data_IF_806696122227
#
_entry.id   IF_806696122227
#
_cell.length_a   1.000
_cell.length_b   1.000
_cell.length_c   1.000
_cell.angle_alpha   90.00
_cell.angle_beta   90.00
_cell.angle_gamma   90.00
#
_symmetry.space_group_name_H-M   'P 1'
#
loop_
_entity.id
_entity.type
_entity.pdbx_description
1 polymer ?
#
# COMPACT_ATOMS: atom_id res chain seq x y z
N UNK A 1 -13.01 8.81 -14.42
CA UNK A 1 -12.58 9.89 -13.39
C UNK A 1 -11.23 8.91 -13.01
N UNK A 2 -9.94 9.74 -13.41
CA UNK A 2 -8.82 8.76 -13.02
C UNK A 2 -9.21 8.21 -10.67
N UNK A 3 -9.43 7.05 -10.82
CA UNK A 3 -8.82 7.01 -9.23
C UNK A 3 -7.45 6.99 -8.88
N UNK A 4 -7.13 8.36 -8.49
CA UNK A 4 -5.60 8.35 -8.22
C UNK A 4 -6.03 7.79 -7.01
N UNK A 5 -5.80 6.27 -6.46
CA UNK A 5 -5.00 5.62 -5.34
C UNK A 5 -3.85 6.32 -5.00
N UNK A 6 -3.59 7.03 -4.18
CA UNK A 6 -1.88 7.62 -3.31
C UNK A 6 -1.45 5.78 -3.52
N UNK A 7 -0.29 5.76 -4.41
CA UNK A 7 0.98 4.83 -4.43
C UNK A 7 1.54 5.07 -2.51
N UNK A 8 1.86 4.35 -1.99
CA UNK A 8 2.07 4.07 -1.06
C UNK A 8 3.86 5.06 -0.20
N UNK A 9 3.82 5.57 -1.52
CA UNK A 9 5.09 6.75 -1.32
C UNK A 9 4.63 8.13 -0.69
N UNK A 10 4.77 8.47 1.04
CA UNK A 10 3.82 8.90 1.78
C UNK A 10 5.35 10.32 1.59
N UNK A 11 5.04 11.57 1.99
CA UNK A 11 6.00 12.69 2.13
C UNK A 11 5.37 13.15 3.18
N UNK A 12 5.92 13.42 4.23
CA UNK A 12 5.95 13.44 5.51
C UNK A 12 6.85 14.55 5.74
N UNK A 13 6.12 15.84 6.48
CA UNK A 13 7.26 16.65 7.08
C UNK A 13 6.39 16.80 8.14
N UNK A 14 7.46 16.38 9.15
CA UNK A 14 7.91 16.87 10.80
C UNK A 14 8.01 17.76 11.53
N UNK A 15 6.69 18.31 11.57
CA UNK A 15 6.32 19.75 12.17
C UNK A 15 5.73 19.54 13.34
N UNK A 16 6.60 20.21 14.54
CA UNK A 16 5.80 19.78 15.98
C UNK A 16 5.35 20.93 16.39
N UNK A 17 3.77 20.76 16.66
CA UNK A 17 2.89 22.11 17.04
C UNK A 17 3.17 21.41 18.36
N UNK A 18 2.72 22.42 19.30
CA UNK A 18 2.97 22.76 20.87
C UNK A 18 1.73 22.42 21.51
N UNK A 19 1.19 20.88 22.58
CA UNK A 19 0.82 20.46 23.37
C UNK A 19 -0.58 21.34 23.66
N UNK A 20 -0.76 20.48 24.64
CA UNK A 20 -0.78 20.45 26.00
C UNK A 20 -1.55 19.26 26.58
N UNK A 21 -0.41 18.63 27.64
CA UNK A 21 -0.40 17.60 29.15
C UNK A 21 -1.05 16.63 29.14
N UNK A 22 -0.45 15.32 29.14
CA UNK A 22 -0.58 14.16 30.01
C UNK A 22 -0.52 14.22 30.97
N UNK A 23 -1.89 13.92 31.96
CA UNK A 23 -1.08 13.00 33.31
C UNK A 23 -0.69 11.68 33.74
N UNK A 24 -0.02 11.45 34.88
CA UNK A 24 0.42 10.20 35.23
C UNK A 24 -0.20 9.42 35.73
N UNK A 25 -0.37 8.23 35.45
CA UNK A 25 -0.77 7.30 35.78
C UNK A 25 0.74 6.48 36.34
N UNK A 26 0.72 5.79 38.08
CA UNK A 26 1.40 5.33 39.09
C UNK A 26 1.75 4.00 38.38
N UNK A 27 2.66 3.27 38.54
CA UNK A 27 3.03 2.09 38.53
C UNK A 27 2.77 1.39 39.67
N UNK A 28 2.25 0.21 39.51
CA UNK A 28 2.23 -1.15 39.98
C UNK A 28 3.09 -2.08 39.89
N UNK A 29 3.91 -2.44 41.00
CA UNK A 29 4.76 -3.27 40.97
C UNK A 29 4.28 -5.11 40.29
N UNK A 30 5.15 -5.41 39.94
CA UNK A 30 5.24 -7.41 40.05
C UNK A 30 6.04 -8.11 39.31
N UNK A 31 6.35 -8.75 40.33
CA UNK A 31 7.16 -9.68 40.28
C UNK A 31 7.79 -10.60 39.21
N UNK A 32 9.58 -10.87 39.41
CA UNK A 32 10.29 -11.22 38.94
C UNK A 32 10.38 -12.30 38.60
N UNK A 33 9.73 -12.43 37.14
CA UNK A 33 10.79 -14.15 36.44
C UNK A 33 12.02 -14.14 35.92
N UNK A 34 12.83 -15.11 36.25
CA UNK A 34 13.85 -15.53 36.12
C UNK A 34 14.10 -15.59 34.36
N UNK A 35 14.20 -15.40 33.67
CA UNK A 35 13.89 -16.09 32.26
C UNK A 35 15.92 -16.03 31.79
N UNK A 36 16.03 -17.28 31.07
CA UNK A 36 17.76 -17.64 30.97
C UNK A 36 17.73 -16.49 30.00
N UNK A 37 19.81 -15.91 29.68
CA UNK A 37 20.21 -15.26 28.82
C UNK A 37 20.74 -16.35 27.65
N UNK A 38 19.50 -15.51 26.53
CA UNK A 38 20.44 -15.75 25.23
C UNK A 38 21.54 -14.27 25.10
N UNK A 39 22.15 -14.42 24.53
CA UNK A 39 22.97 -13.00 24.27
C UNK A 39 22.24 -12.74 23.39
N UNK A 40 21.81 -11.48 23.70
CA UNK A 40 21.20 -10.33 22.13
C UNK A 40 22.11 -10.24 21.51
N UNK A 41 22.24 -10.31 20.56
CA UNK A 41 23.54 -9.51 19.82
C UNK A 41 22.18 -8.22 19.21
N UNK A 42 22.83 -7.23 20.43
CA UNK A 42 21.99 -5.77 19.84
C UNK A 42 22.73 -5.75 18.05
N UNK A 43 21.81 -5.73 17.61
CA UNK A 43 22.13 -5.77 15.75
C UNK A 43 22.27 -3.97 15.85
N UNK A 44 22.76 -3.49 15.47
CA UNK A 44 23.36 -2.12 14.96
C UNK A 44 22.40 -1.72 13.53
N UNK A 45 21.11 -0.81 13.72
CA UNK A 45 20.39 -0.26 12.53
C UNK A 45 21.02 0.52 11.99
N UNK A 46 22.10 0.71 11.42
CA UNK A 46 22.77 2.02 10.63
C UNK A 46 22.67 1.83 9.27
N UNK A 47 21.65 3.65 8.82
CA UNK A 47 21.73 3.24 7.62
C UNK A 47 22.84 4.07 7.05
N UNK A 48 22.99 3.92 5.44
CA UNK A 48 23.80 4.95 4.89
C UNK A 48 23.88 5.95 4.83
N UNK A 49 25.02 6.79 5.08
CA UNK A 49 24.58 7.81 5.01
C UNK A 49 25.49 9.14 4.19
N UNK A 50 25.11 9.75 3.13
CA UNK A 50 25.42 10.53 2.05
C UNK A 50 24.79 12.40 2.25
N UNK A 51 26.23 13.15 2.11
CA UNK A 51 26.24 14.28 1.93
C UNK A 51 25.95 15.11 0.56
N UNK A 52 24.81 16.02 0.34
CA UNK A 52 24.73 15.72 -1.27
C UNK A 52 25.61 17.12 -1.70
N UNK A 53 26.59 17.74 -1.07
CA UNK A 53 27.77 18.32 -1.43
C UNK A 53 29.07 17.98 -2.31
N UNK A 54 28.92 15.96 -1.23
CA UNK A 54 30.31 15.71 -1.90
C UNK A 54 30.18 14.64 -3.01
N UNK A 55 28.58 14.18 -3.37
CA UNK A 55 28.19 13.74 -4.65
C UNK A 55 28.48 14.49 -5.89
N UNK A 56 29.15 13.53 -7.06
CA UNK A 56 28.39 13.60 -8.02
C UNK A 56 27.35 13.69 -8.85
N UNK A 57 26.99 14.21 -10.25
CA UNK A 57 25.69 13.98 -10.40
C UNK A 57 24.95 12.35 -10.60
N UNK A 58 26.43 11.81 -11.24
CA UNK A 58 25.86 10.20 -11.13
C UNK A 58 25.34 9.53 -9.95
N UNK A 59 26.37 9.97 -9.10
CA UNK A 59 26.23 9.42 -7.65
C UNK A 59 24.40 9.66 -7.07
N UNK A 60 24.17 11.25 -7.46
CA UNK A 60 22.50 11.83 -6.67
C UNK A 60 22.04 11.05 -7.71
N UNK A 61 22.20 10.63 -8.79
CA UNK A 61 21.04 9.85 -10.20
C UNK A 61 21.05 8.66 -9.41
N UNK A 62 22.11 7.83 -8.97
CA UNK A 62 22.08 6.46 -8.90
C UNK A 62 21.38 6.23 -7.50
N UNK A 63 21.43 7.48 -6.62
CA UNK A 63 20.68 7.21 -4.86
C UNK A 63 18.89 7.46 -5.54
N UNK A 64 18.27 8.40 -6.65
CA UNK A 64 17.25 8.11 -7.34
C UNK A 64 16.71 6.83 -7.86
N UNK A 65 18.02 6.44 -8.07
CA UNK A 65 17.63 5.24 -8.78
C UNK A 65 16.36 4.36 -7.57
N UNK A 66 15.13 3.86 -8.23
CA UNK A 66 14.75 3.13 -7.41
C UNK A 66 15.50 1.42 -7.41
N UNK A 67 15.22 0.59 -6.42
CA UNK A 67 15.55 -0.71 -6.44
C UNK A 67 14.43 -1.10 -7.86
N UNK A 68 15.00 -1.60 -9.04
CA UNK A 68 14.70 -2.43 -10.03
C UNK A 68 14.44 -3.42 -9.80
N UNK A 69 13.02 -4.17 -9.70
CA UNK A 69 12.78 -5.26 -9.37
C UNK A 69 12.74 -5.47 -10.83
N UNK A 70 13.77 -6.43 -11.56
CA UNK A 70 14.23 -7.12 -12.81
C UNK A 70 12.55 -7.75 -12.93
N UNK A 71 11.18 -7.30 -13.30
CA UNK A 71 10.22 -7.66 -14.00
C UNK A 71 10.49 -9.25 -14.86
N UNK A 72 11.77 -9.17 -15.29
CA UNK A 72 11.60 -9.89 -16.87
C UNK A 72 11.53 -11.57 -16.10
N UNK A 73 12.48 -12.06 -14.86
CA UNK A 73 12.08 -12.83 -14.37
C UNK A 73 11.01 -13.28 -13.78
N UNK A 74 10.21 -12.47 -13.28
CA UNK A 74 9.46 -12.62 -12.52
C UNK A 74 7.82 -12.99 -13.81
N UNK A 75 8.05 -12.28 -14.52
CA UNK A 75 7.21 -12.56 -16.03
C UNK A 75 7.08 -14.16 -16.14
N UNK A 76 8.18 -15.07 -16.36
CA UNK A 76 8.02 -16.30 -16.57
C UNK A 76 7.72 -16.84 -15.90
N UNK A 77 7.31 -16.63 -14.35
CA UNK A 77 6.98 -16.82 -13.19
C UNK A 77 5.82 -16.70 -13.37
N UNK A 78 5.08 -16.04 -13.90
CA UNK A 78 3.32 -15.29 -13.66
C UNK A 78 2.83 -15.41 -14.86
N UNK A 79 3.34 -15.61 -16.18
CA UNK A 79 2.50 -15.47 -17.34
C UNK A 79 2.37 -16.98 -17.16
N UNK A 80 2.60 -18.13 -17.09
CA UNK A 80 1.96 -19.29 -16.99
C UNK A 80 1.06 -19.55 -16.24
N UNK A 81 0.74 -18.68 -14.77
CA UNK A 81 -0.55 -18.78 -13.93
C UNK A 81 -1.51 -18.19 -14.21
N UNK A 82 -1.33 -16.78 -15.10
CA UNK A 82 -2.53 -16.21 -15.76
C UNK A 82 -2.74 -16.76 -16.90
N UNK A 83 -2.15 -17.59 -17.63
CA UNK A 83 -3.00 -18.15 -18.83
C UNK A 83 -3.46 -19.51 -18.55
N UNK A 84 -2.99 -20.03 -17.49
CA UNK A 84 -3.67 -21.61 -17.05
C UNK A 84 -5.19 -20.85 -16.56
N UNK A 85 -5.43 -19.48 -15.48
CA UNK A 85 -6.47 -19.45 -15.08
C UNK A 85 -7.20 -19.03 -16.28
N UNK A 86 -6.73 -18.19 -17.53
CA UNK A 86 -7.43 -18.15 -18.71
C UNK A 86 -8.09 -19.17 -19.14
N UNK A 87 -7.30 -20.27 -19.13
CA UNK A 87 -7.74 -21.86 -20.23
C UNK A 87 -8.83 -22.57 -18.80
N UNK A 88 -8.59 -22.69 -17.67
CA UNK A 88 -9.38 -23.48 -16.61
C UNK A 88 -10.08 -22.89 -15.71
N UNK A 89 -10.25 -21.83 -15.75
CA UNK A 89 -10.72 -20.50 -15.15
C UNK A 89 -11.19 -21.06 -13.47
N UNK A 90 -12.24 -20.70 -12.76
CA UNK A 90 -12.09 -21.29 -11.59
C UNK A 90 -11.36 -22.77 -11.08
N UNK A 91 -11.20 -23.80 -11.64
CA UNK A 91 -10.16 -24.78 -11.60
C UNK A 91 -9.05 -24.05 -11.50
N UNK A 92 -8.03 -23.60 -11.42
CA UNK A 92 -6.81 -22.98 -11.68
C UNK A 92 -7.08 -22.23 -10.63
N UNK A 93 -7.98 -21.42 -10.06
CA UNK A 93 -7.88 -20.73 -8.98
C UNK A 93 -8.02 -21.26 -8.05
N UNK A 94 -8.89 -22.38 -7.68
CA UNK A 94 -8.84 -23.24 -6.70
C UNK A 94 -7.37 -23.72 -6.12
N UNK A 95 -7.05 -24.40 -7.57
CA UNK A 95 -5.21 -25.11 -7.62
C UNK A 95 -4.58 -24.15 -6.86
N UNK A 96 -4.37 -23.09 -7.54
CA UNK A 96 -3.44 -22.27 -7.24
C UNK A 96 -3.51 -21.76 -5.60
N UNK A 97 -4.90 -21.15 -4.97
CA UNK A 97 -5.35 -21.07 -3.92
C UNK A 97 -5.25 -22.46 -2.78
N UNK A 98 -5.06 -23.36 -2.96
CA UNK A 98 -4.46 -24.66 -2.26
C UNK A 98 -3.59 -25.10 -2.27
N UNK A 99 -2.61 -24.57 -3.88
CA UNK A 99 -1.15 -24.56 -3.65
C UNK A 99 -0.38 -23.38 -2.39
N UNK A 100 -0.74 -22.02 -2.87
CA UNK A 100 -0.05 -21.11 -2.09
C UNK A 100 -0.55 -20.57 -1.03
N UNK A 101 -2.10 -20.50 -0.42
CA UNK A 101 -2.76 -20.48 0.51
C UNK A 101 -2.58 -21.13 1.18
N UNK A 102 -2.90 -22.82 1.29
CA UNK A 102 -3.22 -23.53 1.81
C UNK A 102 -4.45 -23.56 1.86
N UNK A 103 -5.30 -23.70 1.59
CA UNK A 103 -6.67 -23.81 1.38
C UNK A 103 -7.88 -23.94 0.47
N UNK A 104 -8.49 -25.42 0.52
CA UNK A 104 -9.05 -25.75 -0.06
C UNK A 104 -10.74 -24.98 -0.39
N UNK A 105 -10.79 -24.86 -1.59
CA UNK A 105 -12.20 -23.95 -1.25
C UNK A 105 -13.58 -24.29 -2.51
N UNK A 106 -14.77 -24.70 -2.36
CA UNK A 106 -15.52 -24.98 -2.96
C UNK A 106 -16.21 -23.98 -3.92
N UNK A 107 -16.48 -22.80 -3.17
CA UNK A 107 -16.85 -21.56 -3.66
C UNK A 107 -15.69 -20.46 -3.16
N UNK A 108 -15.06 -20.05 -4.75
CA UNK A 108 -14.39 -18.77 -4.67
C UNK A 108 -14.95 -17.33 -4.85
N UNK A 109 -16.21 -17.30 -4.89
CA UNK A 109 -16.57 -16.06 -5.59
C UNK A 109 -18.35 -16.12 -4.13
N UNK A 110 -18.32 -15.04 -3.94
CA UNK A 110 -19.27 -14.88 -2.59
C UNK A 110 -19.87 -12.91 -2.82
N UNK A 111 -21.56 -13.32 -3.62
CA UNK A 111 -21.93 -11.95 -3.40
C UNK A 111 -21.79 -11.19 -2.08
N UNK A 112 -21.61 -10.21 -2.26
CA UNK A 112 -21.79 -9.22 -1.16
C UNK A 112 -23.04 -9.52 -0.17
N UNK A 113 -24.14 -9.27 -1.14
CA UNK A 113 -25.78 -9.20 -0.59
C UNK A 113 -25.91 -10.39 0.08
N UNK A 114 -25.53 -11.41 -0.13
CA UNK A 114 -26.04 -12.49 0.54
C UNK A 114 -25.07 -12.94 1.70
N UNK A 115 -24.18 -12.38 1.75
CA UNK A 115 -23.49 -12.62 3.58
C UNK A 115 -23.99 -12.17 4.48
N UNK A 116 -23.64 -12.31 5.16
CA UNK A 116 -24.62 -11.60 6.76
C UNK A 116 -23.47 -10.41 7.23
N UNK A 117 -23.79 -9.40 7.42
CA UNK A 117 -23.10 -8.49 8.58
C UNK A 117 -22.17 -8.71 9.52
N UNK A 118 -20.52 -8.67 9.27
CA UNK A 118 -20.03 -9.04 10.20
C UNK A 118 -19.49 -8.49 11.75
N UNK A 119 -19.53 -9.67 12.41
CA UNK A 119 -19.37 -8.55 14.25
C UNK A 119 -17.79 -8.27 14.32
N UNK A 120 -18.12 -7.20 14.88
CA UNK A 120 -17.12 -6.53 14.85
C UNK A 120 -17.04 -5.76 16.62
N UNK A 121 -15.60 -5.74 17.22
CA UNK A 121 -15.84 -4.85 18.14
C UNK A 121 -16.22 -3.23 17.84
N UNK A 122 -17.14 -3.02 18.91
CA UNK A 122 -17.66 -1.75 18.84
C UNK A 122 -16.08 -0.39 18.24
N UNK A 123 -15.54 -0.48 19.22
CA UNK A 123 -14.28 0.79 18.73
C UNK A 123 -13.51 0.53 17.52
N UNK A 124 -13.24 -0.91 17.42
CA UNK A 124 -12.96 -1.22 15.79
C UNK A 124 -13.95 -0.59 14.73
N UNK A 125 -15.14 -0.89 14.96
CA UNK A 125 -16.45 -0.78 13.99
C UNK A 125 -16.26 0.96 14.01
N UNK A 126 -16.01 1.83 14.91
CA UNK A 126 -16.83 3.19 14.91
C UNK A 126 -14.60 3.83 14.27
N UNK A 127 -13.87 3.05 14.46
CA UNK A 127 -12.61 3.68 13.81
C UNK A 127 -12.69 3.36 12.34
N UNK A 128 -13.28 1.85 11.38
CA UNK A 128 -13.61 2.33 10.10
C UNK A 128 -14.53 3.10 10.11
N UNK A 129 -15.37 3.42 11.00
CA UNK A 129 -16.43 4.19 9.86
C UNK A 129 -15.92 5.93 10.28
N UNK A 130 -15.23 6.52 10.87
CA UNK A 130 -14.09 7.63 11.01
C UNK A 130 -13.74 7.28 9.56
N UNK A 131 -12.24 6.25 9.45
CA UNK A 131 -11.93 6.13 8.29
C UNK A 131 -13.00 6.35 6.63
N UNK A 132 -14.10 5.42 6.97
CA UNK A 132 -14.76 5.80 5.65
C UNK A 132 -15.19 6.98 5.62
N UNK A 133 -15.31 7.69 6.64
CA UNK A 133 -16.21 9.15 6.69
C UNK A 133 -15.22 10.31 6.09
N UNK A 134 -14.33 10.06 6.73
CA UNK A 134 -13.00 11.16 6.08
C UNK A 134 -12.34 10.62 4.44
N UNK A 135 -12.38 9.54 4.39
CA UNK A 135 -11.81 8.82 2.69
C UNK A 135 -13.16 9.32 1.88
N UNK A 136 -14.02 8.99 2.57
CA UNK A 136 -15.23 9.67 1.14
C UNK A 136 -15.66 11.06 0.94
N UNK A 137 -15.66 11.70 2.02
CA UNK A 137 -15.03 13.32 2.46
C UNK A 137 -15.03 13.56 0.94
N UNK A 138 -13.00 13.51 0.95
CA UNK A 138 -12.21 13.81 0.34
C UNK A 138 -12.07 13.12 -0.92
N UNK A 139 -13.02 12.46 -1.38
CA UNK A 139 -12.87 11.76 -2.85
C UNK A 139 -14.44 12.46 -3.04
N UNK A 140 -15.54 12.57 -2.69
CA UNK A 140 -16.68 13.20 -2.83
C UNK A 140 -16.29 14.28 -3.48
N UNK A 141 -15.48 15.24 -2.70
CA UNK A 141 -14.92 16.62 -2.95
C UNK A 141 -14.04 16.57 -4.27
N UNK A 142 -13.56 15.61 -4.97
CA UNK A 142 -13.26 15.69 -6.44
C UNK A 142 -13.73 15.68 -7.23
N UNK A 143 -15.18 15.72 -7.56
CA UNK A 143 -16.55 15.92 -8.45
C UNK A 143 -16.24 16.54 -9.47
N UNK A 144 -15.70 15.87 -10.73
CA UNK A 144 -15.57 17.71 -11.43
C UNK A 144 -17.49 18.37 -11.65
N UNK A 145 -16.65 19.60 -11.90
CA UNK A 145 -18.25 20.44 -12.66
C UNK A 145 -18.30 20.06 -14.34
N UNK A 146 -18.72 19.93 -14.74
CA UNK A 146 -19.44 19.73 -15.84
C UNK A 146 -19.38 21.14 -16.20
N UNK A 147 -18.38 21.55 -17.34
CA UNK A 147 -18.49 22.77 -18.03
C UNK A 147 -18.23 22.84 -19.51
N UNK A 148 -19.50 23.48 -20.13
CA UNK A 148 -19.15 23.48 -21.43
C UNK A 148 -18.65 24.86 -21.96
N UNK A 149 -17.62 24.33 -22.92
CA UNK A 149 -16.78 25.71 -23.40
C UNK A 149 -17.33 25.59 -25.06
N UNK A 150 -17.20 27.23 -25.38
CA UNK A 150 -18.06 27.58 -26.78
C UNK A 150 -16.54 28.21 -27.10
N UNK A 151 -15.81 28.09 -27.68
CA UNK A 151 -14.56 28.88 -28.08
C UNK A 151 -15.47 29.52 -29.31
N UNK A 152 -15.51 28.76 -30.33
CA UNK A 152 -16.09 29.71 -31.55
C UNK A 152 -17.88 29.65 -31.43
N UNK A 153 -18.73 30.73 -32.13
CA UNK A 153 -20.28 30.73 -31.88
C UNK A 153 -20.49 29.30 -32.66
N UNK A 154 -21.36 28.63 -31.90
CA UNK A 154 -21.75 27.73 -32.30
C UNK A 154 -21.21 25.82 -32.00
N UNK A 155 -19.92 26.33 -31.59
CA UNK A 155 -19.15 25.25 -31.39
C UNK A 155 -19.09 24.82 -30.30
N UNK A 156 -19.67 24.34 -29.53
CA UNK A 156 -20.12 23.58 -28.07
C UNK A 156 -18.78 22.10 -27.78
N UNK A 157 -18.05 22.18 -26.67
CA UNK A 157 -17.05 21.32 -26.00
C UNK A 157 -17.80 21.12 -25.16
N UNK A 158 -18.00 19.88 -24.59
CA UNK A 158 -17.96 19.45 -23.01
C UNK A 158 -17.27 18.29 -22.80
N UNK A 159 -17.11 17.82 -21.26
CA UNK A 159 -16.56 16.61 -20.63
C UNK A 159 -17.14 15.95 -19.91
N UNK A 160 -17.46 14.75 -19.97
CA UNK A 160 -18.78 14.22 -19.14
C UNK A 160 -17.93 13.50 -18.77
N UNK A 161 -18.33 12.82 -17.51
CA UNK A 161 -17.51 12.04 -16.50
C UNK A 161 -18.72 10.30 -16.58
N UNK A 162 -17.77 9.36 -16.97
CA UNK A 162 -18.75 8.15 -17.06
C UNK A 162 -18.00 7.20 -16.40
N UNK A 163 -18.74 6.23 -14.87
CA UNK A 163 -17.77 5.24 -14.42
C UNK A 163 -17.29 4.13 -15.39
N UNK A 164 -16.25 3.55 -15.12
CA UNK A 164 -15.98 1.89 -15.28
C UNK A 164 -17.23 1.43 -15.14
N UNK A 165 -17.48 0.42 -15.79
CA UNK A 165 -18.87 -0.74 -15.73
C UNK A 165 -18.43 -1.59 -14.45
N UNK A 166 -17.29 -2.13 -14.42
CA UNK A 166 -16.77 -3.08 -13.87
C UNK A 166 -15.69 -3.17 -13.48
N UNK A 167 -15.00 -3.05 -12.26
CA UNK A 167 -13.79 -2.97 -11.47
C UNK A 167 -13.22 -3.67 -10.65
N UNK A 168 -11.95 -4.84 -10.86
CA UNK A 168 -11.81 -5.37 -9.57
C UNK A 168 -10.67 -4.90 -8.68
N UNK A 169 -10.52 -5.09 -7.51
CA UNK A 169 -10.18 -4.29 -6.32
C UNK A 169 -9.44 -5.38 -5.89
N UNK A 170 -7.57 -5.49 -5.93
CA UNK A 170 -7.03 -6.35 -4.91
C UNK A 170 -6.99 -6.08 -3.89
N UNK A 171 -7.11 -6.80 -2.68
CA UNK A 171 -6.84 -6.36 -1.09
C UNK A 171 -5.90 -7.35 -0.83
N UNK A 172 -4.38 -6.86 -0.63
CA UNK A 172 -3.45 -7.99 -0.02
C UNK A 172 -3.86 -8.39 1.30
N UNK A 173 -3.45 -9.90 1.52
CA UNK A 173 -3.57 -10.68 2.92
C UNK A 173 -2.84 -11.52 2.48
N UNK A 174 -2.87 -12.65 3.89
CA UNK A 174 -1.68 -13.50 3.91
C UNK A 174 -0.92 -13.00 5.56
N UNK A 175 0.04 -12.42 5.19
CA UNK A 175 1.07 -12.16 6.76
C UNK A 175 0.49 -10.96 7.39
N UNK A 176 -0.21 -10.02 6.64
CA UNK A 176 -1.21 -9.24 7.41
C UNK A 176 -2.33 -8.69 6.45
N UNK A 177 -3.32 -8.49 7.13
CA UNK A 177 -4.79 -8.24 6.47
C UNK A 177 -4.67 -6.76 6.69
N UNK A 178 -5.43 -6.04 4.97
CA UNK A 178 -5.05 -4.27 5.13
C UNK A 178 -6.64 -4.30 4.83
N UNK A 179 -7.48 -4.02 5.76
CA UNK A 179 -8.93 -3.39 5.88
C UNK A 179 -9.02 -2.02 5.16
N UNK A 180 -8.21 -1.05 5.26
CA UNK A 180 -7.69 -0.18 4.83
C UNK A 180 -8.01 0.23 3.48
N UNK A 181 -6.88 -1.05 2.42
CA UNK A 181 -6.98 -0.99 1.83
C UNK A 181 -8.36 -1.11 0.81
N UNK A 182 -8.95 -1.93 1.30
CA UNK A 182 -10.31 -1.75 0.87
C UNK A 182 -11.28 -1.07 1.33
N UNK A 183 -11.20 0.43 1.72
CA UNK A 183 -11.98 1.11 1.90
C UNK A 183 -11.43 2.45 0.74
N UNK A 184 -10.07 2.28 0.77
CA UNK A 184 -9.04 3.18 -0.17
C UNK A 184 -9.72 3.30 -1.45
N UNK A 185 -9.63 1.30 -2.12
CA UNK A 185 -10.28 1.78 -3.43
C UNK A 185 -12.34 1.40 -3.60
N UNK A 186 -12.76 0.76 -2.63
CA UNK A 186 -13.93 0.80 -3.10
C UNK A 186 -14.86 1.96 -2.66
N UNK A 187 -14.67 2.47 -2.03
CA UNK A 187 -15.37 4.26 -1.57
C UNK A 187 -15.17 4.68 -2.36
N UNK A 188 -14.08 5.01 -3.37
CA UNK A 188 -13.92 6.08 -5.03
C UNK A 188 -14.96 5.49 -6.03
N UNK A 189 -15.04 3.90 -5.93
CA UNK A 189 -15.22 2.98 -6.83
C UNK A 189 -17.07 3.30 -6.70
N UNK A 190 -17.47 3.06 -5.60
CA UNK A 190 -18.86 3.27 -5.35
C UNK A 190 -19.46 4.73 -5.55
N UNK A 191 -18.50 5.95 -5.12
CA UNK A 191 -18.57 7.40 -5.62
C UNK A 191 -19.00 8.08 -7.08
N UNK A 192 -17.74 7.13 -7.66
CA UNK A 192 -18.11 6.98 -9.55
C UNK A 192 -19.53 6.15 -9.63
N UNK A 193 -20.14 5.48 -9.17
CA UNK A 193 -20.83 4.67 -9.52
C UNK A 193 -20.88 3.41 -10.34
N UNK A 194 -19.69 2.61 -9.90
CA UNK A 194 -19.63 1.83 -10.48
C UNK A 194 -20.60 0.55 -10.44
N UNK A 195 -20.88 -0.61 -11.66
CA UNK A 195 -22.24 -0.86 -11.70
C UNK A 195 -21.33 -2.39 -10.78
N UNK A 196 -20.07 -3.19 -11.18
CA UNK A 196 -19.92 -4.50 -10.47
C UNK A 196 -18.29 -4.30 -10.46
N UNK A 197 -18.65 -4.14 -8.77
CA UNK A 197 -16.93 -4.03 -7.28
C UNK A 197 -16.84 -5.35 -7.32
N UNK A 198 -15.68 -6.42 -7.78
CA UNK A 198 -14.99 -7.11 -7.69
C UNK A 198 -14.23 -7.51 -6.52
N UNK A 199 -13.98 -7.36 -5.14
CA UNK A 199 -12.92 -7.47 -4.48
C UNK A 199 -12.29 -9.07 -4.31
N UNK A 200 -10.93 -8.85 -4.45
CA UNK A 200 -9.88 -9.99 -4.51
C UNK A 200 -9.23 -9.65 -3.42
N UNK A 201 -9.25 -10.83 -2.47
CA UNK A 201 -8.81 -10.57 -1.08
C UNK A 201 -8.46 -12.83 -0.72
N UNK A 202 -6.90 -13.20 -0.44
CA UNK A 202 -6.69 -14.59 -0.31
C UNK A 202 -7.47 -14.56 1.16
N UNK A 203 -8.32 -15.76 1.08
CA UNK A 203 -8.78 -16.55 2.71
C UNK A 203 -8.02 -16.75 3.41
N UNK A 204 -8.87 -16.70 4.56
CA UNK A 204 -8.06 -17.21 5.59
C UNK A 204 -7.71 -18.37 5.91
N UNK A 205 -7.32 -19.06 6.60
CA UNK A 205 -6.71 -20.29 6.36
C UNK A 205 -8.01 -21.63 6.88
N UNK A 206 -8.84 -21.10 7.55
CA UNK A 206 -10.05 -21.53 7.38
C UNK A 206 -11.20 -21.57 6.18
N UNK A 207 -10.71 -21.00 5.06
CA UNK A 207 -11.32 -20.65 3.87
C UNK A 207 -12.48 -19.10 4.36
N UNK A 208 -12.18 -18.74 5.17
CA UNK A 208 -13.12 -17.26 5.43
C UNK A 208 -12.67 -15.89 5.32
N UNK A 209 -13.81 -15.50 4.77
CA UNK A 209 -12.96 -13.94 4.43
C UNK A 209 -12.79 -12.81 5.89
N UNK A 210 -12.05 -12.11 6.06
CA UNK A 210 -11.71 -11.75 6.99
C UNK A 210 -12.63 -10.51 7.27
N UNK A 211 -13.52 -10.79 8.55
CA UNK A 211 -14.38 -9.84 9.10
C UNK A 211 -14.60 -8.30 8.74
N UNK A 212 -12.99 -7.73 8.75
CA UNK A 212 -12.89 -6.28 9.00
C UNK A 212 -12.91 -5.65 7.45
N UNK A 213 -12.57 -7.09 6.53
CA UNK A 213 -12.52 -6.66 5.04
C UNK A 213 -13.81 -6.75 4.48
N UNK A 214 -14.58 -7.82 4.90
CA UNK A 214 -16.05 -7.86 4.62
C UNK A 214 -16.85 -6.75 4.63
N UNK A 215 -16.84 -6.07 6.38
CA UNK A 215 -17.50 -5.11 6.57
C UNK A 215 -17.06 -3.96 6.02
N UNK A 216 -15.79 -3.74 5.61
CA UNK A 216 -15.87 -2.24 4.87
C UNK A 216 -15.66 -3.04 3.59
N UNK A 217 -16.19 -3.90 2.81
CA UNK A 217 -16.74 -4.31 1.26
C UNK A 217 -18.21 -4.05 1.45
N UNK A 218 -19.08 -4.41 2.35
CA UNK A 218 -20.41 -4.06 2.35
C UNK A 218 -20.65 -2.35 2.74
N UNK A 219 -20.01 -1.83 3.50
CA UNK A 219 -20.23 -0.46 3.51
C UNK A 219 -19.60 0.32 2.59
N UNK A 220 -18.69 -0.04 1.43
CA UNK A 220 -18.59 0.75 0.11
C UNK A 220 -19.14 0.12 -0.45
N UNK A 221 -20.13 -0.80 -0.50
CA UNK A 221 -20.69 -1.47 -1.85
C UNK A 221 -20.25 -2.07 -2.69
N UNK A 222 -19.06 -2.76 -2.65
CA UNK A 222 -18.38 -3.91 -3.07
C UNK A 222 -19.94 -5.12 -3.32
N UNK A 223 -19.90 -6.11 -4.37
CA UNK A 223 -20.74 -6.10 -5.62
C UNK A 223 -20.24 -7.72 -4.97
N UNK A 224 -19.41 -8.32 -5.55
CA UNK A 224 -18.88 -9.78 -5.16
C UNK A 224 -17.41 -9.46 -4.12
N UNK A 225 -17.03 -10.61 -3.46
CA UNK A 225 -16.16 -11.21 -3.02
C UNK A 225 -15.31 -12.11 -3.73
N UNK A 226 -13.90 -11.96 -4.47
CA UNK A 226 -13.51 -13.33 -4.77
C UNK A 226 -12.28 -13.52 -3.66
N UNK A 227 -12.18 -14.80 -3.11
CA UNK A 227 -11.51 -15.30 -1.93
C UNK A 227 -10.21 -16.18 -2.52
N UNK A 228 -9.11 -15.06 -3.39
CA UNK A 228 -7.78 -15.54 -3.79
C UNK A 228 -7.32 -14.25 -3.95
N UNK A 229 -5.83 -15.02 -3.91
CA UNK A 229 -4.96 -13.56 -3.56
C UNK A 229 -3.83 -14.33 -4.89
N UNK A 230 -2.81 -13.36 -5.06
CA UNK A 230 -1.78 -13.10 -5.81
C UNK A 230 -2.32 -13.17 -7.21
N UNK A 231 -1.34 -13.80 -8.55
CA UNK A 231 -1.73 -13.43 -10.43
C UNK A 231 -2.66 -14.37 -10.56
N UNK A 232 -3.17 -15.40 -10.06
CA UNK A 232 -4.63 -15.81 -9.72
C UNK A 232 -5.75 -15.21 -10.14
N UNK A 233 -5.73 -14.64 -8.85
CA UNK A 233 -6.94 -13.45 -8.88
C UNK A 233 -6.75 -12.15 -9.30
N UNK A 234 -5.72 -11.47 -10.26
CA UNK A 234 -5.76 -10.51 -10.95
C UNK A 234 -6.02 -11.23 -12.34
N UNK A 235 -5.77 -12.53 -12.85
CA UNK A 235 -5.83 -13.36 -13.99
C UNK A 235 -7.49 -13.45 -14.03
N UNK A 236 -8.10 -13.59 -12.94
CA UNK A 236 -9.74 -14.41 -12.77
C UNK A 236 -10.39 -13.52 -13.14
N UNK A 237 -10.27 -12.03 -12.66
CA UNK A 237 -10.58 -10.81 -12.96
C UNK A 237 -10.59 -10.04 -13.78
N UNK A 238 -9.30 -10.18 -14.44
CA UNK A 238 -9.18 -9.53 -15.77
C UNK A 238 -9.64 -10.19 -16.92
N UNK A 239 -9.68 -11.68 -17.03
CA UNK A 239 -10.59 -12.93 -18.21
C UNK A 239 -11.87 -12.87 -17.72
N UNK A 240 -12.25 -12.82 -16.47
CA UNK A 240 -13.35 -13.27 -15.73
C UNK A 240 -13.14 -14.41 -15.85
N UNK A 241 -14.29 -15.69 -15.02
CA UNK A 241 -14.39 -16.62 -15.18
C UNK A 241 -15.57 -17.70 -15.16
N UNK A 242 -16.15 -18.80 -14.67
CA UNK A 242 -17.57 -19.33 -15.19
C UNK A 242 -17.86 -17.94 -13.67
N UNK A 243 -17.71 -18.02 -12.82
CA UNK A 243 -17.62 -17.50 -11.41
C UNK A 243 -17.21 -15.75 -11.09
N UNK A 244 -16.53 -15.83 -11.62
CA UNK A 244 -15.94 -14.71 -11.08
C UNK A 244 -16.23 -13.76 -12.68
N UNK A 245 -16.83 -12.32 -11.92
CA UNK A 245 -17.11 -11.08 -12.80
C UNK A 245 -16.05 -10.80 -13.61
N UNK A 246 -15.90 -10.32 -14.76
CA UNK A 246 -14.86 -9.91 -16.14
C UNK A 246 -14.69 -8.00 -15.68
N UNK A 247 -13.72 -7.83 -14.95
CA UNK A 247 -13.15 -6.35 -15.03
C UNK A 247 -12.79 -5.66 -16.16
N UNK A 248 -13.27 -4.38 -16.12
CA UNK A 248 -12.54 -3.48 -17.56
C UNK A 248 -11.49 -2.88 -16.57
N UNK A 249 -11.47 -2.61 -15.60
CA UNK A 249 -9.90 -2.27 -14.67
C UNK A 249 -9.54 -2.72 -13.57
N UNK A 250 -8.34 -3.25 -13.34
CA UNK A 250 -7.90 -3.78 -12.20
C UNK A 250 -7.33 -2.48 -11.42
N UNK A 251 -7.55 -2.31 -9.69
CA UNK A 251 -6.89 -1.76 -8.68
C UNK A 251 -6.14 -2.88 -7.92
N UNK A 252 -5.77 -2.15 -7.26
CA UNK A 252 -4.60 -2.07 -6.28
C UNK A 252 -3.55 -2.47 -5.83
N UNK A 253 -2.51 -2.18 -4.30
CA UNK A 253 -1.13 -2.92 -4.44
C UNK A 253 -1.18 -4.14 -4.11
N UNK A 254 0.18 -4.78 -4.42
CA UNK A 254 0.00 -6.26 -4.38
C UNK A 254 1.60 -6.27 -4.31
N UNK A 255 2.35 -7.87 -3.83
CA UNK A 255 3.52 -8.05 -3.91
C UNK A 255 4.06 -8.05 -5.56
N UNK A 256 5.54 -8.00 -5.66
CA UNK A 256 5.89 -8.12 -7.32
C UNK A 256 5.15 -9.24 -8.29
N UNK A 257 4.50 -10.31 -7.93
CA UNK A 257 3.65 -11.33 -8.70
C UNK A 257 2.72 -10.50 -9.08
N UNK A 258 2.26 -10.06 -7.95
CA UNK A 258 0.78 -9.12 -8.27
C UNK A 258 0.88 -7.96 -9.37
N UNK A 259 1.45 -7.65 -9.03
CA UNK A 259 2.33 -6.37 -9.87
C UNK A 259 2.36 -6.49 -11.08
N UNK A 260 3.20 -7.66 -11.59
CA UNK A 260 3.90 -8.29 -12.59
C UNK A 260 2.69 -9.04 -13.52
N UNK A 261 1.04 -9.43 -12.70
CA UNK A 261 0.01 -10.27 -13.33
C UNK A 261 -0.62 -8.72 -13.61
N UNK A 262 -0.78 -7.64 -13.00
CA UNK A 262 -1.37 -6.59 -13.57
C UNK A 262 -0.47 -6.22 -14.46
N UNK A 263 0.63 -5.73 -14.81
CA UNK A 263 1.44 -5.67 -15.93
C UNK A 263 1.47 -6.23 -16.99
N UNK A 264 1.57 -7.60 -16.77
CA UNK A 264 0.80 -8.65 -18.50
C UNK A 264 -0.20 -8.30 -18.61
N UNK A 265 -1.38 -8.24 -17.83
CA UNK A 265 -2.58 -8.41 -18.13
C UNK A 265 -3.01 -7.11 -18.94
N UNK A 266 -2.58 -5.64 -18.82
CA UNK A 266 -2.48 -4.43 -19.58
C UNK A 266 -2.45 -4.56 -20.63
N UNK A 267 -1.65 -5.76 -21.11
CA UNK A 267 -0.85 -5.43 -22.74
C UNK A 267 -1.58 -6.64 -23.30
N UNK A 268 -2.29 -7.64 -22.85
CA UNK A 268 -3.18 -8.69 -23.42
C UNK A 268 -4.51 -8.64 -23.86
N UNK A 269 -4.91 -9.50 -24.42
CA UNK A 269 -6.40 -9.65 -25.17
C UNK A 269 -7.60 -9.55 -24.35
N UNK A 270 -7.09 -9.81 -22.57
CA UNK A 270 -7.90 -9.46 -21.40
C UNK A 270 -8.66 -7.89 -21.44
N UNK A 271 -8.41 -7.38 -22.69
CA UNK A 271 -8.97 -5.74 -23.04
C UNK A 271 -9.54 -5.16 -21.24
N UNK A 272 -8.10 -5.63 -20.66
CA UNK A 272 -8.20 -4.97 -19.07
C UNK A 272 -7.30 -3.12 -18.70
N UNK A 273 -7.49 -2.51 -18.20
CA UNK A 273 -6.45 -1.37 -17.65
C UNK A 273 -5.94 -1.87 -15.99
N UNK A 274 -4.93 -0.77 -15.95
CA UNK A 274 -4.78 -1.03 -14.33
C UNK A 274 -4.31 0.23 -14.02
N UNK A 275 -4.37 0.78 -12.35
CA UNK A 275 -4.32 2.14 -12.08
C UNK A 275 -2.53 2.12 -12.02
N UNK A 276 -1.80 1.60 -11.65
CA UNK A 276 -0.51 1.55 -11.93
C UNK A 276 0.42 0.46 -11.37
N UNK A 277 1.10 0.18 -12.05
CA UNK A 277 2.64 -1.02 -11.75
C UNK A 277 2.84 -0.14 -9.73
N UNK A 278 2.20 -1.04 -8.82
CA UNK A 278 2.45 -0.88 -7.27
C UNK A 278 4.05 -1.22 -6.87
N UNK A 279 4.85 -0.11 -6.57
CA UNK A 279 6.09 -0.96 -6.49
C UNK A 279 6.06 -1.30 -5.09
N UNK A 280 7.48 -1.55 -4.35
CA UNK A 280 7.25 -1.49 -2.47
C UNK A 280 7.05 -0.06 -2.29
N UNK A 281 6.67 -0.57 -0.79
CA UNK A 281 6.17 0.57 0.01
C UNK A 281 7.50 1.32 -0.14
N UNK A 282 7.25 2.89 0.15
CA UNK A 282 8.56 4.15 0.42
C UNK A 282 8.10 5.59 1.37
N UNK A 283 8.95 5.37 2.02
CA UNK A 283 8.64 7.21 2.95
C UNK A 283 10.03 7.59 2.74
N UNK A 284 9.90 9.16 2.40
CA UNK A 284 10.89 10.25 2.29
C UNK A 284 10.61 10.88 3.28
N UNK A 285 11.32 11.28 4.70
CA UNK A 285 10.95 12.30 5.64
C UNK A 285 11.85 13.38 5.85
N UNK A 286 11.67 14.43 5.52
CA UNK A 286 12.31 15.85 5.71
C UNK A 286 12.45 16.31 6.69
N UNK A 287 13.46 16.21 7.60
CA UNK A 287 13.49 16.48 9.11
C UNK A 287 14.77 17.94 9.22
N UNK A 288 14.27 19.44 9.62
CA UNK A 288 14.90 20.12 10.19
C UNK A 288 15.08 20.00 11.87
N UNK A 289 16.07 20.80 12.28
CA UNK A 289 16.58 20.96 13.94
C UNK A 289 15.30 20.78 15.05
N UNK A 290 14.30 21.27 14.30
CA UNK A 290 13.07 21.19 15.30
C UNK A 290 12.17 20.05 15.01
N UNK A 291 12.31 19.05 14.42
CA UNK A 291 11.57 17.50 14.13
C UNK A 291 12.09 16.95 15.22
N UNK A 292 11.33 15.91 16.16
CA UNK A 292 11.39 15.18 16.70
C UNK A 292 12.53 13.91 16.55
N UNK A 293 13.58 13.16 17.02
CA UNK A 293 14.03 11.86 16.95
C UNK A 293 13.59 10.85 16.67
N UNK A 294 12.39 10.84 17.71
CA UNK A 294 11.58 9.51 17.98
C UNK A 294 10.54 9.68 17.10
N UNK A 295 9.90 10.58 16.71
CA UNK A 295 8.81 10.56 15.57
C UNK A 295 9.47 10.50 14.08
N UNK A 296 10.81 11.17 13.99
CA UNK A 296 11.47 10.45 12.81
C UNK A 296 11.34 9.43 12.49
N UNK A 297 12.15 8.60 13.72
CA UNK A 297 12.29 7.38 13.80
C UNK A 297 11.30 6.08 13.49
N UNK A 298 10.09 6.43 14.60
CA UNK A 298 8.48 6.09 13.89
C UNK A 298 8.44 5.84 12.49
N UNK A 299 8.00 7.21 12.26
CA UNK A 299 7.32 7.33 10.50
C UNK A 299 8.51 6.61 9.60
N UNK A 300 9.69 6.65 9.96
CA UNK A 300 11.01 5.97 8.70
C UNK A 300 10.40 3.92 8.92
N UNK A 301 10.34 3.96 10.09
CA UNK A 301 9.92 2.13 11.05
C UNK A 301 8.76 1.78 10.42
N UNK A 302 7.70 2.72 10.35
CA UNK A 302 6.13 2.47 9.99
C UNK A 302 5.99 1.95 8.11
N UNK A 303 7.21 2.23 7.64
CA UNK A 303 6.68 1.83 6.08
C UNK A 303 8.32 0.59 6.26
N UNK A 304 8.88 0.78 6.51
CA UNK A 304 10.22 -0.54 6.70
C UNK A 304 9.73 -1.51 7.44
N UNK A 305 8.46 -1.86 8.17
CA UNK A 305 7.88 -2.86 8.87
C UNK A 305 7.13 -3.67 8.04
N UNK A 306 6.62 -2.86 6.61
CA UNK A 306 5.29 -3.67 5.82
C UNK A 306 6.17 -4.62 4.35
N UNK A 307 7.26 -5.02 4.15
CA UNK A 307 8.45 -5.68 3.82
C UNK A 307 9.55 -5.50 3.53
N UNK A 308 10.68 -6.76 3.50
CA UNK A 308 11.98 -6.69 3.24
C UNK A 308 12.17 -5.64 2.21
N UNK A 309 11.33 -5.48 1.33
CA UNK A 309 11.49 -4.76 -0.16
C UNK A 309 11.42 -3.42 -0.04
N UNK A 310 10.95 -2.76 1.47
CA UNK A 310 10.48 -1.37 1.53
C UNK A 310 11.57 -0.79 1.62
N UNK A 311 11.53 0.44 1.09
CA UNK A 311 12.96 1.49 1.04
C UNK A 311 12.53 2.81 2.01
N UNK A 312 13.35 2.96 3.03
CA UNK A 312 13.25 4.56 3.46
C UNK A 312 14.25 5.60 3.27
N UNK A 313 13.98 6.92 3.09
CA UNK A 313 14.75 7.86 2.88
C UNK A 313 14.45 8.73 4.07
N UNK A 314 15.71 9.23 4.81
CA UNK A 314 16.03 10.42 5.81
C UNK A 314 16.54 11.55 4.99
N UNK A 315 16.00 12.85 4.80
CA UNK A 315 16.38 14.28 4.23
C UNK A 315 16.82 15.17 5.35
N UNK A 316 17.70 14.87 5.91
CA UNK A 316 18.46 15.72 6.79
C UNK A 316 18.82 17.54 6.03
N UNK A 317 17.56 18.77 6.94
CA UNK A 317 17.47 19.73 6.11
C UNK A 317 18.11 21.06 7.07
N UNK A 318 19.47 21.19 6.84
CA UNK A 318 20.75 22.00 7.39
C UNK A 318 21.30 21.80 8.68
N UNK A 319 21.47 23.00 9.81
CA UNK A 319 22.42 22.19 10.76
C UNK A 319 21.68 21.90 12.14
N UNK A 320 22.08 21.60 12.74
CA UNK A 320 21.49 21.41 14.28
C UNK A 320 20.17 20.15 14.52
N UNK A 321 20.38 18.91 13.13
CA UNK A 321 19.45 17.99 14.02
C UNK A 321 20.30 16.83 14.59
N UNK A 322 19.23 16.17 15.35
CA UNK A 322 20.11 15.02 16.42
C UNK A 322 20.33 14.10 15.64
N UNK A 323 21.27 13.66 14.92
CA UNK A 323 21.62 12.42 13.92
C UNK A 323 21.79 11.09 15.02
N UNK A 324 22.27 11.25 15.89
CA UNK A 324 22.65 10.58 17.00
C UNK A 324 21.46 10.15 17.64
N UNK A 325 20.91 10.74 18.13
CA UNK A 325 19.44 10.63 18.51
C UNK A 325 18.58 9.89 17.52
N UNK A 326 18.46 10.23 16.73
CA UNK A 326 17.88 9.25 15.36
C UNK A 326 18.20 8.69 15.19
N UNK A 327 19.26 7.61 15.07
CA UNK A 327 20.34 6.37 14.80
C UNK A 327 19.69 5.25 16.15
N UNK A 328 19.46 6.22 17.39
CA UNK A 328 19.57 5.68 18.83
C UNK A 328 18.02 5.22 18.51
N UNK A 329 17.11 5.80 18.13
CA UNK A 329 15.48 5.77 18.75
C UNK A 329 15.21 4.44 17.47
N UNK A 330 16.02 4.82 15.99
CA UNK A 330 15.83 3.72 14.74
C UNK A 330 15.76 2.27 15.60
N UNK A 331 17.41 2.24 16.05
CA UNK A 331 17.77 0.77 16.73
C UNK A 331 16.76 0.65 17.73
N UNK A 332 16.52 1.19 18.68
CA UNK A 332 15.81 1.37 20.19
C UNK A 332 14.50 0.41 19.47
N UNK A 333 13.56 1.29 18.48
CA UNK A 333 12.07 1.26 18.16
C UNK A 333 12.26 -0.13 17.57
N UNK A 334 13.47 -0.28 16.49
CA UNK A 334 13.11 -1.36 15.73
C UNK A 334 13.52 -3.09 16.15
N UNK A 335 14.12 -3.12 17.19
CA UNK A 335 14.46 -3.90 17.93
C UNK A 335 13.05 -4.33 18.83
N UNK A 336 12.20 -3.72 19.14
CA UNK A 336 10.78 -3.54 19.75
C UNK A 336 9.79 -3.71 18.89
N UNK A 337 10.06 -3.47 17.61
CA UNK A 337 9.10 -3.90 16.64
C UNK A 337 8.66 -6.12 16.84
N UNK A 338 7.72 -6.00 16.28
CA UNK A 338 7.38 -7.83 16.15
C UNK A 338 7.59 -8.21 14.76
N UNK A 339 7.94 -7.17 13.99
CA UNK A 339 8.41 -6.98 12.13
C UNK A 339 9.72 -6.81 12.03
N UNK A 340 10.67 -6.76 13.18
CA UNK A 340 11.87 -5.79 13.49
C UNK A 340 12.74 -6.52 12.13
N UNK A 341 12.60 -7.53 12.44
CA UNK A 341 13.49 -8.49 11.11
C UNK A 341 13.30 -7.82 10.07
N UNK A 342 11.58 -7.24 9.16
CA UNK A 342 11.62 -6.90 7.89
C UNK A 342 11.80 -5.62 7.85
N UNK A 343 12.17 -4.72 8.78
CA UNK A 343 12.41 -3.39 9.09
C UNK A 343 14.10 -3.81 9.05
N UNK A 344 14.66 -4.15 9.56
CA UNK A 344 15.72 -4.38 9.63
C UNK A 344 16.81 -4.74 7.78
N UNK A 345 15.81 -5.23 7.04
CA UNK A 345 15.80 -5.55 5.65
C UNK A 345 16.02 -4.76 4.97
N UNK A 346 14.47 -3.89 5.30
CA UNK A 346 14.28 -2.48 4.79
C UNK A 346 15.60 -1.33 4.64
N UNK A 347 16.07 -1.35 5.97
CA UNK A 347 17.04 -0.26 6.73
C UNK A 347 18.24 -0.88 5.48
N UNK A 348 18.52 -1.82 5.51
CA UNK A 348 19.74 -2.49 5.12
C UNK A 348 20.41 -1.50 3.90
N UNK A 349 18.74 -1.13 3.20
CA UNK A 349 18.88 -0.36 1.32
C UNK A 349 18.32 1.04 1.47
N UNK A 350 17.99 1.42 2.64
CA UNK A 350 17.70 2.71 2.87
C UNK A 350 18.92 3.53 3.36
N UNK A 351 18.35 5.01 3.42
CA UNK A 351 20.03 6.05 3.45
C UNK A 351 19.25 7.30 4.17
N UNK A 352 20.44 7.84 4.48
CA UNK A 352 20.21 9.37 4.87
C UNK A 352 20.82 9.92 4.21
N UNK A 353 20.42 11.59 3.58
CA UNK A 353 20.91 12.53 2.66
C UNK A 353 20.94 13.87 3.01
N UNK A 354 22.08 14.34 3.61
CA UNK A 354 22.54 15.91 4.27
C UNK A 354 22.34 16.66 2.88
N UNK A 355 21.28 17.55 3.17
CA UNK A 355 21.38 18.64 2.56
C UNK A 355 21.51 20.27 3.34
N UNK A 356 22.57 20.94 2.53
CA UNK A 356 22.90 22.27 3.49
C UNK A 356 21.37 23.10 3.78
N UNK A 357 20.56 23.21 3.14
CA UNK A 357 18.96 23.54 3.11
C UNK A 357 17.89 23.55 2.33
N UNK A 358 16.69 23.51 2.68
CA UNK A 358 15.76 22.98 2.32
C UNK A 358 15.38 23.69 0.33
N UNK A 359 16.29 24.71 -0.18
CA UNK A 359 16.48 24.71 -1.62
C UNK A 359 17.09 23.45 -2.01
N UNK A 360 18.05 23.27 -1.29
CA UNK A 360 18.77 21.68 -1.97
C UNK A 360 17.64 20.72 -1.70
N UNK A 361 17.13 20.33 -0.86
CA UNK A 361 16.30 19.46 -0.33
C UNK A 361 15.46 19.25 -1.91
N UNK A 362 14.61 20.57 -2.30
CA UNK A 362 13.38 20.50 -3.76
C UNK A 362 14.43 20.11 -4.57
N UNK A 363 15.87 20.63 -5.10
CA UNK A 363 16.64 20.31 -5.80
C UNK A 363 16.22 18.62 -6.16
N UNK A 364 17.32 18.07 -5.09
CA UNK A 364 17.32 16.38 -4.65
C UNK A 364 15.55 15.69 -4.89
N UNK A 365 14.73 16.51 -4.48
CA UNK A 365 13.12 16.00 -4.86
C UNK A 365 12.64 15.81 -6.29
N UNK A 366 12.73 16.92 -6.54
CA UNK A 366 11.85 17.39 -7.88
C UNK A 366 12.31 16.40 -8.80
N UNK A 367 13.54 15.67 -9.16
CA UNK A 367 14.05 14.66 -9.64
C UNK A 367 13.69 12.92 -9.69
N UNK A 368 13.38 12.95 -8.19
CA UNK A 368 12.87 11.65 -7.86
C UNK A 368 11.70 11.41 -7.33
N UNK A 369 10.87 12.26 -7.71
CA UNK A 369 9.27 11.78 -7.98
C UNK A 369 8.72 12.30 -8.70
N UNK A 370 8.87 13.67 -9.54
CA UNK A 370 8.39 14.37 -10.62
C UNK A 370 8.57 13.97 -12.00
N UNK A 371 9.64 13.23 -12.47
CA UNK A 371 10.19 12.89 -13.71
C UNK A 371 10.37 11.84 -14.28
N UNK A 372 9.27 11.33 -13.21
CA UNK A 372 9.05 9.39 -14.37
C UNK A 372 7.08 9.67 -14.97
#
# INVERSE_FOLDING_TARGET
MSLVIPCSSQLVFAQTSSSPRFRSFRAVASRKLLFNSRLSSTVTCAMKSYKLSDLTPTEVDNLKARPRIDFSSIFSTVQPIVDDVRTRGDAAVKDYTLRFDKVELEKIIENVSDLPDPELDEAVRESFDVAYSNIYAFHAAQKPVEKVVENMEGVRCKRVARSISSVGLYVPGGTAVLPSTALMLAIPAQIAGCKTVVLATPPSSDGSICKEVLYCAKKAGVTHILKAGGAQAISAMAWGTASCPKAEKIYGPGNQYVTAAKMILQNSEAMVSIDMPAGPSEVLVIADKYASPVHIAADLLSQAEHGPDSQVVLVIAGDGVDINGIEDEITKQCNSLPRGEFALKALSHSFTVFARDMVEVRFFFYFQFFAS
#
